data_IF_029618119263
#
_entry.id   IF_029618119263
#
_cell.length_a   1.000
_cell.length_b   1.000
_cell.length_c   1.000
_cell.angle_alpha   90.00
_cell.angle_beta   90.00
_cell.angle_gamma   90.00
#
_symmetry.space_group_name_H-M   'P 1'
#
loop_
_entity.id
_entity.type
_entity.pdbx_description
1 polymer ?
#
# COMPACT_ATOMS: atom_id res chain seq x y z
N UNK A 1 -38.62 -9.82 16.08
CA UNK A 1 -37.94 -9.81 15.21
C UNK A 1 -36.13 -8.92 15.15
N UNK A 2 -35.41 -9.67 14.69
CA UNK A 2 -33.98 -9.92 14.92
C UNK A 2 -33.36 -8.46 14.63
N UNK A 3 -33.18 -8.08 15.59
CA UNK A 3 -31.75 -6.68 15.84
C UNK A 3 -30.51 -8.08 15.85
N UNK A 4 -30.35 -8.26 14.75
CA UNK A 4 -28.92 -8.85 14.24
C UNK A 4 -27.93 -7.20 14.93
N UNK A 5 -26.71 -7.71 15.70
CA UNK A 5 -26.17 -6.29 15.97
C UNK A 5 -25.05 -6.25 14.92
N UNK A 6 -25.32 -4.79 13.70
CA UNK A 6 -24.80 -4.44 12.89
C UNK A 6 -22.98 -5.08 12.96
N UNK A 7 -22.49 -5.48 11.96
CA UNK A 7 -21.15 -6.21 11.96
C UNK A 7 -20.39 -4.85 11.67
N UNK A 8 -18.73 -4.98 11.60
CA UNK A 8 -17.81 -4.26 11.40
C UNK A 8 -18.16 -3.94 10.21
N UNK A 9 -18.24 -4.89 9.02
CA UNK A 9 -18.77 -4.39 7.21
C UNK A 9 -20.26 -4.06 7.55
N UNK A 10 -21.06 -3.93 7.55
CA UNK A 10 -21.97 -3.16 8.28
C UNK A 10 -21.64 -1.50 8.76
N UNK A 11 -20.94 -1.28 9.60
CA UNK A 11 -20.48 -0.08 10.19
C UNK A 11 -19.63 0.65 8.97
N UNK A 12 -18.48 0.00 8.40
CA UNK A 12 -17.65 0.11 7.59
C UNK A 12 -18.37 0.76 6.13
N UNK A 13 -19.58 -0.31 5.63
CA UNK A 13 -20.31 0.40 4.56
C UNK A 13 -21.19 1.81 5.17
N UNK A 14 -21.46 2.06 6.13
CA UNK A 14 -21.94 3.18 7.02
C UNK A 14 -21.44 4.24 6.88
N UNK A 15 -19.74 3.93 6.78
CA UNK A 15 -18.64 5.14 6.77
C UNK A 15 -18.99 5.20 5.42
N UNK A 16 -18.63 4.04 4.14
CA UNK A 16 -18.14 4.51 2.98
C UNK A 16 -19.12 5.48 2.41
N UNK A 17 -20.15 5.49 2.71
CA UNK A 17 -21.95 6.23 2.37
C UNK A 17 -21.92 7.13 2.70
N UNK A 18 -21.54 7.59 3.65
CA UNK A 18 -21.45 9.02 4.70
C UNK A 18 -19.98 10.01 3.69
N UNK A 19 -19.30 9.42 3.63
CA UNK A 19 -18.29 9.54 2.40
C UNK A 19 -18.32 9.57 1.11
N UNK A 20 -19.40 9.44 0.62
CA UNK A 20 -19.82 9.70 -0.54
C UNK A 20 -19.72 11.26 -1.42
N UNK A 21 -20.49 11.86 -0.91
CA UNK A 21 -20.07 13.46 -1.35
C UNK A 21 -18.78 13.88 -1.06
N UNK A 22 -17.61 13.88 -0.66
CA UNK A 22 -16.81 13.97 -0.33
C UNK A 22 -15.81 13.14 -1.05
N UNK A 23 -15.98 12.30 -2.00
CA UNK A 23 -15.29 10.82 -2.92
C UNK A 23 -16.01 12.36 -4.04
N UNK A 24 -17.15 12.57 -4.46
CA UNK A 24 -17.11 13.62 -5.52
C UNK A 24 -16.61 14.49 -5.53
N UNK A 25 -16.24 15.15 -4.64
CA UNK A 25 -15.28 16.32 -4.85
C UNK A 25 -13.82 16.29 -5.01
N UNK A 26 -13.40 14.89 -4.81
CA UNK A 26 -12.20 14.69 -5.29
C UNK A 26 -11.92 14.56 -6.85
N UNK A 27 -10.69 15.36 -6.91
CA UNK A 27 -10.59 15.18 -8.33
C UNK A 27 -10.28 14.00 -9.00
N UNK A 28 -10.83 13.52 -10.16
CA UNK A 28 -10.73 12.05 -10.80
C UNK A 28 -9.47 11.47 -10.62
N UNK A 29 -8.15 12.27 -10.24
CA UNK A 29 -6.88 11.13 -10.28
C UNK A 29 -6.77 10.60 -8.94
N UNK A 30 -7.67 11.18 -7.96
CA UNK A 30 -7.56 10.70 -6.34
C UNK A 30 -8.92 9.82 -6.42
N UNK A 31 -9.86 9.79 -6.88
CA UNK A 31 -11.68 8.88 -6.58
C UNK A 31 -10.56 7.26 -6.32
N UNK A 32 -9.39 6.62 -7.50
CA UNK A 32 -9.63 5.47 -7.35
C UNK A 32 -8.70 5.08 -5.91
N UNK A 33 -7.88 5.86 -5.60
CA UNK A 33 -6.86 6.09 -4.34
C UNK A 33 -7.79 6.23 -3.15
N UNK A 34 -8.99 6.76 -3.27
CA UNK A 34 -9.82 7.14 -2.33
C UNK A 34 -10.81 5.52 -1.63
N UNK A 35 -10.83 5.11 -3.06
CA UNK A 35 -11.82 3.65 -3.35
C UNK A 35 -10.64 2.64 -2.65
N UNK A 36 -9.42 2.57 -2.80
CA UNK A 36 -8.26 1.81 -2.08
C UNK A 36 -8.40 1.76 -0.89
N UNK A 37 -8.70 2.83 0.08
CA UNK A 37 -8.63 3.08 1.39
C UNK A 37 -9.72 2.30 2.04
N UNK A 38 -10.59 2.07 1.53
CA UNK A 38 -12.22 0.99 2.04
C UNK A 38 -11.87 0.15 1.51
N UNK A 39 -11.02 -0.59 0.65
CA UNK A 39 -10.28 -1.84 0.63
C UNK A 39 -9.75 -2.29 1.51
N UNK A 40 -8.61 -1.54 1.88
CA UNK A 40 -7.92 -1.94 3.26
C UNK A 40 -8.51 -1.95 4.78
N UNK A 41 -9.38 -0.63 4.37
CA UNK A 41 -9.97 -1.61 5.78
C UNK A 41 -11.29 -2.16 6.02
N UNK A 42 -11.39 -3.18 4.77
CA UNK A 42 -12.03 -4.33 4.51
C UNK A 42 -11.63 -5.48 4.35
N UNK A 43 -9.75 -5.63 4.23
CA UNK A 43 -8.98 -6.79 4.53
C UNK A 43 -8.90 -7.23 5.91
N UNK A 44 -8.88 -6.42 6.69
CA UNK A 44 -8.88 -6.15 7.82
C UNK A 44 -10.26 -6.44 8.91
N UNK A 45 -10.94 -6.79 8.28
CA UNK A 45 -12.52 -6.85 8.60
C UNK A 45 -12.45 -7.59 10.45
N UNK A 46 -11.59 -8.39 9.83
CA UNK A 46 -11.89 -9.97 10.40
C UNK A 46 -11.16 -9.67 11.74
N UNK A 47 -9.84 -8.96 11.75
CA UNK A 47 -9.79 -8.54 13.04
C UNK A 47 -9.94 -7.37 14.08
N UNK A 48 -10.33 -6.04 13.52
CA UNK A 48 -11.51 -5.46 13.72
C UNK A 48 -13.03 -5.69 14.56
N UNK A 49 -13.76 -6.64 13.59
CA UNK A 49 -14.79 -7.52 14.43
C UNK A 49 -14.56 -7.97 15.69
N UNK A 50 -13.25 -8.28 16.55
CA UNK A 50 -13.36 -8.69 17.61
C UNK A 50 -13.47 -7.36 18.29
N UNK A 51 -13.47 -6.22 18.29
CA UNK A 51 -13.48 -4.96 19.06
C UNK A 51 -15.05 -4.19 18.87
N UNK A 52 -15.48 -4.45 19.85
CA UNK A 52 -17.53 -3.92 20.55
C UNK A 52 -16.61 -2.53 20.15
N UNK A 53 -16.33 -1.59 18.92
CA UNK A 53 -16.19 -0.52 19.18
C UNK A 53 -17.58 0.53 18.67
N UNK A 54 -17.09 1.42 19.67
CA UNK A 54 -18.36 2.63 19.53
C UNK A 54 -18.00 2.86 18.50
N UNK A 55 -16.36 3.48 18.13
CA UNK A 55 -16.23 4.08 16.72
C UNK A 55 -15.41 3.51 15.66
N UNK A 56 -16.01 2.68 14.85
CA UNK A 56 -15.84 1.90 13.34
C UNK A 56 -14.93 2.63 12.89
N UNK A 57 -14.66 4.01 12.88
CA UNK A 57 -13.77 4.34 11.88
C UNK A 57 -12.19 4.55 12.61
N UNK A 58 -12.17 4.35 13.46
CA UNK A 58 -10.65 4.07 14.30
C UNK A 58 -9.80 2.86 13.65
N UNK A 59 -10.77 1.68 13.66
CA UNK A 59 -10.00 0.60 12.91
C UNK A 59 -9.97 0.62 11.56
N UNK A 60 -10.66 0.80 11.02
CA UNK A 60 -10.35 1.57 9.47
C UNK A 60 -9.17 2.72 9.15
N UNK A 61 -8.83 3.19 10.09
CA UNK A 61 -7.94 4.14 9.98
C UNK A 61 -6.67 3.29 9.99
N UNK A 62 -6.24 2.32 10.97
CA UNK A 62 -5.26 1.32 11.66
C UNK A 62 -5.01 0.48 10.56
N UNK A 63 -6.32 -0.04 9.88
CA UNK A 63 -6.06 -0.98 8.69
C UNK A 63 -5.44 -0.64 7.43
N UNK A 64 -6.20 0.73 7.09
CA UNK A 64 -5.73 1.82 6.03
C UNK A 64 -3.92 1.89 6.38
N UNK A 65 -3.74 2.25 7.12
CA UNK A 65 -2.38 2.38 7.77
C UNK A 65 -1.12 1.28 7.63
N UNK A 66 -1.65 0.18 8.00
CA UNK A 66 -1.02 -0.54 8.17
C UNK A 66 -0.74 -1.40 6.63
N UNK A 67 -1.91 -1.00 5.78
CA UNK A 67 -1.83 -1.79 4.30
C UNK A 67 -0.65 -0.28 3.69
N UNK A 68 -0.54 0.55 4.06
CA UNK A 68 0.04 2.07 3.53
C UNK A 68 1.73 1.23 3.70
N UNK A 69 2.09 1.19 5.05
CA UNK A 69 2.94 1.26 5.44
C UNK A 69 3.48 -0.31 4.82
N UNK A 70 2.99 -1.43 4.61
CA UNK A 70 3.41 -2.71 3.70
C UNK A 70 3.73 -2.16 2.42
N UNK A 71 3.14 -1.55 1.77
CA UNK A 71 3.35 -0.80 0.17
C UNK A 71 4.71 -0.12 0.02
N UNK A 72 5.13 0.51 1.02
CA UNK A 72 5.91 1.05 1.42
C UNK A 72 7.59 0.51 1.69
N UNK A 73 7.18 -0.49 2.28
CA UNK A 73 8.13 -1.62 2.69
C UNK A 73 8.34 -2.59 1.08
N UNK A 74 7.60 -2.44 0.84
CA UNK A 74 7.38 -2.78 -1.00
C UNK A 74 8.63 -2.48 -1.33
N UNK A 75 7.88 -0.99 -1.76
CA UNK A 75 8.52 -0.21 -2.47
C UNK A 75 10.15 0.20 -2.48
N UNK A 76 10.54 0.27 -0.48
CA UNK A 76 11.76 0.38 -0.42
C UNK A 76 12.52 -1.00 -0.91
N UNK A 77 12.28 -2.01 -0.75
CA UNK A 77 13.04 -3.38 -1.36
C UNK A 77 13.04 -3.61 -2.97
N UNK A 78 12.20 -2.97 -3.31
CA UNK A 78 12.53 -3.04 -5.07
C UNK A 78 13.39 -1.88 -4.97
N UNK A 79 13.13 -0.65 -4.58
CA UNK A 79 14.43 0.44 -4.87
C UNK A 79 15.45 -0.61 -4.33
N UNK A 80 15.81 -0.83 -3.46
CA UNK A 80 17.25 -1.37 -2.97
C UNK A 80 17.55 -2.84 -4.13
N UNK A 81 16.70 -3.71 -4.27
CA UNK A 81 16.65 -4.46 -5.66
C UNK A 81 17.35 -3.80 -6.74
N UNK A 82 16.83 -2.81 -7.34
CA UNK A 82 17.05 -1.78 -8.68
C UNK A 82 18.49 -0.98 -8.20
N UNK A 83 18.70 -0.22 -6.79
CA UNK A 83 19.95 0.28 -7.03
C UNK A 83 20.81 -0.60 -6.84
N UNK A 84 20.82 -2.00 -6.20
CA UNK A 84 22.27 -3.24 -6.55
C UNK A 84 22.39 -3.84 -7.78
N UNK A 85 21.35 -4.15 -8.65
CA UNK A 85 21.16 -4.14 -9.85
C UNK A 85 22.32 -3.23 -10.88
N UNK A 86 21.90 -2.59 -10.60
CA UNK A 86 22.80 -1.02 -11.10
C UNK A 86 24.03 -1.62 -11.11
N UNK A 87 24.53 -0.92 -9.09
CA UNK A 87 25.68 -1.11 -9.18
C UNK A 87 26.49 -2.68 -9.80
N UNK A 88 25.93 -3.53 -9.53
CA UNK A 88 26.55 -4.50 -10.35
C UNK A 88 26.85 -4.49 -11.47
N UNK A 89 26.00 -3.62 -12.47
CA UNK A 89 26.15 -3.25 -14.12
C UNK A 89 27.39 -2.77 -13.95
N UNK A 90 27.40 -1.56 -12.94
CA UNK A 90 28.54 -0.88 -13.80
C UNK A 90 29.75 -1.02 -13.25
N UNK A 91 29.90 -2.06 -12.12
CA UNK A 91 30.87 -2.90 -12.12
C UNK A 91 31.69 -3.90 -13.03
N UNK A 92 30.78 -4.11 -13.28
CA UNK A 92 30.77 -5.64 -14.54
C UNK A 92 31.74 -4.40 -16.16
N UNK A 93 30.68 -3.67 -16.40
CA UNK A 93 31.59 -2.55 -16.76
C UNK A 93 32.67 -2.33 -16.83
N UNK A 94 32.97 -1.42 -15.77
CA UNK A 94 34.69 -1.03 -15.43
C UNK A 94 35.09 -2.00 -15.62
N UNK A 95 34.98 -3.98 -15.13
CA UNK A 95 36.31 -4.34 -15.24
C UNK A 95 36.05 -4.87 -16.75
N UNK A 96 35.13 -5.05 -17.45
CA UNK A 96 35.19 -5.26 -18.90
C UNK A 96 36.13 -3.75 -19.74
N UNK A 97 36.04 -3.11 -19.55
CA UNK A 97 37.19 -1.65 -20.10
C UNK A 97 38.54 -1.61 -19.39
N UNK A 98 38.67 -2.29 -17.96
CA UNK A 98 39.86 -2.04 -17.54
C UNK A 98 40.73 -3.68 -17.98
N UNK A 99 40.20 -4.80 -18.26
CA UNK A 99 40.81 -6.13 -19.23
C UNK A 99 41.01 -5.57 -20.53
N UNK A 100 40.31 -4.89 -21.20
CA UNK A 100 40.44 -4.48 -22.72
C UNK A 100 41.77 -3.53 -22.57
N UNK A 101 42.77 -2.67 -22.23
CA UNK A 101 43.54 -2.12 -21.86
C UNK A 101 44.68 -2.87 -21.83
N UNK A 102 44.44 -3.61 -21.46
CA UNK A 102 45.94 -4.32 -20.71
C UNK A 102 46.33 -5.54 -22.14
N UNK A 103 45.54 -6.01 -23.21
CA UNK A 103 45.69 -6.91 -24.18
C UNK A 103 46.07 -5.94 -24.87
N UNK A 104 46.10 -4.73 -25.61
CA UNK A 104 46.33 -3.72 -26.55
C UNK A 104 48.12 -3.58 -26.50
N UNK A 105 48.53 -3.62 -25.69
CA UNK A 105 50.09 -3.17 -25.67
C UNK A 105 51.24 -4.37 -25.54
N UNK A 106 50.89 -5.21 -27.06
CA UNK A 106 51.89 -6.49 -27.46
C UNK A 106 52.26 -6.21 -29.15
#
# INVERSE_FOLDING_TARGET
>A
MGRTNPTYRDALRAIEERWTDFRRALRRRDQPRFDQLFEYAREHADASGLLNHQNPLLPALISIDLEQEARLDEHEDRLAELENALNEADDRQQHSEAGTTEDGLH
#
